data_IF_271906427747
#
_entry.id   IF_271906427747
#
_cell.length_a   1.000
_cell.length_b   1.000
_cell.length_c   1.000
_cell.angle_alpha   90.00
_cell.angle_beta   90.00
_cell.angle_gamma   90.00
#
_symmetry.space_group_name_H-M   'P 1'
#
loop_
_entity.id
_entity.type
_entity.pdbx_description
1 polymer ?
#
# COMPACT_ATOMS: atom_id res chain seq x y z
N UNK A 1 18.68 -10.69 -0.98
CA UNK A 1 20.33 -9.87 -1.79
C UNK A 1 18.89 -8.50 -2.36
N UNK A 2 18.81 -7.09 -1.54
CA UNK A 2 18.62 -6.48 -1.80
C UNK A 2 19.12 -5.58 -2.91
N UNK A 3 18.19 -5.81 -4.08
CA UNK A 3 18.72 -4.56 -4.98
C UNK A 3 18.79 -3.43 -4.75
N UNK A 4 19.54 -2.58 -4.29
CA UNK A 4 19.99 -0.95 -3.78
C UNK A 4 19.16 -0.25 -5.20
N UNK A 5 17.35 -0.34 -4.34
CA UNK A 5 16.65 0.64 -5.20
C UNK A 5 17.25 2.16 -4.50
N UNK A 6 17.43 2.72 -5.74
CA UNK A 6 17.99 4.32 -5.50
C UNK A 6 16.25 5.29 -4.95
N UNK A 7 16.44 5.91 -4.04
CA UNK A 7 15.30 6.76 -3.56
C UNK A 7 15.25 8.32 -3.80
N UNK A 8 14.48 8.93 -4.66
CA UNK A 8 14.71 10.31 -4.67
C UNK A 8 13.45 10.77 -4.28
N UNK A 9 13.44 11.56 -2.52
CA UNK A 9 12.59 12.34 -2.38
C UNK A 9 12.69 13.59 -2.70
N UNK A 10 11.88 14.44 -3.56
CA UNK A 10 11.55 15.91 -4.13
C UNK A 10 10.35 16.34 -3.45
N UNK A 11 10.24 17.37 -2.84
CA UNK A 11 9.28 17.78 -2.22
C UNK A 11 8.95 19.37 -2.89
N UNK A 12 7.81 19.22 -3.70
CA UNK A 12 8.10 20.56 -4.25
C UNK A 12 7.05 21.34 -4.10
N UNK A 13 6.91 22.78 -3.25
CA UNK A 13 6.08 23.61 -2.80
C UNK A 13 6.38 25.27 -3.42
N UNK A 14 4.94 25.35 -3.65
CA UNK A 14 4.56 26.69 -4.07
C UNK A 14 4.89 28.19 -3.52
N UNK A 15 4.73 28.06 -2.14
CA UNK A 15 5.18 28.94 -1.30
C UNK A 15 6.40 28.73 -0.06
N UNK A 16 7.17 29.61 0.35
CA UNK A 16 8.46 29.48 1.39
C UNK A 16 7.48 29.84 2.77
N UNK A 17 8.12 29.47 3.59
CA UNK A 17 7.93 29.43 4.83
C UNK A 17 9.05 30.41 5.49
N UNK A 18 9.17 31.05 6.40
CA UNK A 18 10.35 31.67 7.22
C UNK A 18 11.67 30.75 7.07
N UNK A 19 11.54 29.63 7.98
CA UNK A 19 12.41 28.84 7.87
C UNK A 19 13.04 28.14 6.82
N UNK A 20 12.47 27.96 5.63
CA UNK A 20 13.06 27.97 4.72
C UNK A 20 13.75 28.93 3.75
N UNK A 21 13.26 30.04 4.23
CA UNK A 21 14.27 31.05 3.88
C UNK A 21 15.61 31.35 4.17
N UNK A 22 16.00 30.77 5.09
CA UNK A 22 17.52 30.98 5.75
C UNK A 22 18.04 29.95 5.64
N UNK A 23 17.64 28.76 4.57
CA UNK A 23 18.36 27.88 4.54
C UNK A 23 18.64 26.77 3.09
N UNK A 24 18.09 28.01 2.31
CA UNK A 24 18.11 27.75 0.75
C UNK A 24 19.48 27.78 -0.17
N UNK A 25 19.15 26.77 -0.84
CA UNK A 25 20.48 26.74 -2.08
C UNK A 25 20.19 26.90 -3.37
N UNK A 26 20.39 27.48 -4.00
CA UNK A 26 20.40 27.38 -5.79
C UNK A 26 21.15 26.42 -6.29
N UNK A 27 20.12 25.19 -7.11
CA UNK A 27 21.27 24.63 -8.26
C UNK A 27 20.57 24.85 -9.25
N UNK A 28 21.60 24.49 -10.05
CA UNK A 28 21.69 24.28 -12.07
C UNK A 28 20.87 23.06 -12.13
N UNK A 29 19.60 22.94 -12.74
CA UNK A 29 19.27 21.68 -13.59
C UNK A 29 19.18 22.10 -15.13
N UNK A 30 19.76 21.34 -16.40
CA UNK A 30 19.23 21.83 -17.26
C UNK A 30 19.18 22.96 -18.13
N UNK A 31 19.96 24.20 -17.47
CA UNK A 31 20.05 25.55 -18.00
C UNK A 31 19.24 26.27 -16.78
N UNK A 32 18.34 25.42 -16.08
CA UNK A 32 17.85 26.28 -15.38
C UNK A 32 18.44 26.61 -13.75
N UNK A 33 18.07 27.54 -12.75
CA UNK A 33 18.35 27.43 -11.57
C UNK A 33 17.26 27.53 -10.52
N UNK A 34 17.27 26.19 -9.98
CA UNK A 34 15.98 25.89 -9.15
C UNK A 34 16.61 26.17 -7.37
N UNK A 35 15.66 26.72 -7.06
CA UNK A 35 15.92 27.32 -5.28
C UNK A 35 15.41 25.91 -4.19
N UNK A 36 16.93 25.40 -3.93
CA UNK A 36 16.05 23.97 -2.77
C UNK A 36 16.54 24.41 -1.61
N UNK A 37 15.69 24.06 -0.35
CA UNK A 37 15.97 23.83 0.70
C UNK A 37 16.51 22.46 1.15
N UNK A 38 17.41 22.08 1.87
CA UNK A 38 18.01 21.03 2.71
C UNK A 38 17.05 21.08 3.76
N UNK A 39 16.41 19.97 4.13
CA UNK A 39 15.52 19.60 5.18
C UNK A 39 17.04 18.85 6.24
N UNK A 40 16.44 18.62 7.60
CA UNK A 40 17.55 17.88 8.60
C UNK A 40 17.33 16.07 8.46
N UNK A 41 16.82 15.80 7.39
CA UNK A 41 16.31 14.08 7.34
C UNK A 41 16.59 13.81 5.81
N UNK A 42 17.23 14.48 4.80
CA UNK A 42 17.88 14.45 4.04
C UNK A 42 16.62 14.80 2.42
N UNK A 43 15.55 15.64 3.11
CA UNK A 43 14.51 15.71 2.07
C UNK A 43 15.14 16.72 0.97
N UNK A 44 15.10 17.03 -0.22
CA UNK A 44 14.82 18.66 -0.47
C UNK A 44 13.76 18.98 -0.90
N UNK A 45 13.38 20.41 -0.14
CA UNK A 45 12.30 20.94 -0.89
C UNK A 45 12.40 21.71 -1.70
N UNK A 46 12.27 21.76 -3.31
CA UNK A 46 12.46 22.38 -4.47
C UNK A 46 11.04 24.02 -4.36
N UNK A 47 11.72 24.51 -4.22
CA UNK A 47 10.12 25.89 -4.39
C UNK A 47 10.45 26.31 -5.78
N UNK A 48 9.02 26.52 -6.09
CA UNK A 48 8.19 26.98 -7.68
C UNK A 48 7.72 27.89 -7.61
N UNK A 49 7.46 28.73 -9.43
CA UNK A 49 6.12 29.08 -9.12
C UNK A 49 5.19 28.08 -10.09
N UNK A 50 3.66 28.13 -9.70
CA UNK A 50 2.86 27.50 -10.50
C UNK A 50 2.86 26.97 -11.93
N UNK A 51 3.45 28.13 -12.73
CA UNK A 51 3.88 28.04 -14.50
C UNK A 51 4.81 27.31 -14.80
N UNK A 52 5.53 27.21 -13.55
CA UNK A 52 7.10 26.21 -14.06
C UNK A 52 7.26 24.79 -13.58
N UNK A 53 6.08 24.42 -12.94
CA UNK A 53 5.69 22.92 -12.35
C UNK A 53 6.09 21.78 -13.14
N UNK A 54 5.92 21.97 -14.79
CA UNK A 54 5.57 20.36 -15.59
C UNK A 54 6.87 20.82 -16.07
N UNK A 55 7.79 21.48 -16.02
CA UNK A 55 9.18 22.21 -16.72
C UNK A 55 10.71 21.77 -15.32
N UNK A 56 9.63 22.31 -14.33
CA UNK A 56 10.55 21.47 -13.41
C UNK A 56 10.27 19.98 -13.09
N UNK A 57 9.06 19.58 -13.10
CA UNK A 57 9.11 17.89 -13.02
C UNK A 57 9.91 16.96 -13.73
N UNK A 58 9.75 17.74 -15.29
CA UNK A 58 10.34 17.28 -16.36
C UNK A 58 11.87 17.06 -16.01
N UNK A 59 12.53 18.46 -15.22
CA UNK A 59 14.40 18.55 -15.46
C UNK A 59 14.58 17.60 -14.29
N UNK A 60 13.78 17.69 -13.41
CA UNK A 60 14.45 16.89 -12.21
C UNK A 60 14.50 14.95 -12.57
N UNK A 61 13.28 15.01 -13.76
CA UNK A 61 13.33 13.44 -14.23
C UNK A 61 14.41 13.17 -15.32
N UNK A 62 14.37 14.14 -15.94
CA UNK A 62 15.50 13.91 -17.21
C UNK A 62 16.98 13.80 -16.39
N UNK A 63 17.15 14.65 -15.12
CA UNK A 63 18.37 14.55 -14.11
C UNK A 63 18.88 13.33 -13.39
N UNK A 64 17.34 12.79 -12.89
CA UNK A 64 17.22 11.59 -12.64
C UNK A 64 17.72 10.08 -13.36
N UNK A 65 17.08 10.34 -14.95
CA UNK A 65 17.30 9.52 -16.00
C UNK A 65 19.23 9.54 -16.37
N UNK A 66 19.38 10.44 -16.21
CA UNK A 66 20.86 10.95 -16.72
C UNK A 66 21.75 10.49 -15.58
N UNK A 67 21.50 10.20 -14.20
CA UNK A 67 22.17 10.19 -13.19
C UNK A 67 22.29 8.27 -13.20
N UNK A 68 20.99 7.95 -13.03
CA UNK A 68 20.42 6.11 -12.70
C UNK A 68 20.14 5.80 -13.85
N UNK A 69 19.81 5.60 -15.35
CA UNK A 69 19.79 5.53 -16.39
C UNK A 69 18.11 4.95 -16.41
N UNK A 70 17.90 5.47 -17.86
CA UNK A 70 16.16 5.16 -18.25
C UNK A 70 15.59 4.04 -17.67
N UNK A 71 15.90 2.87 -17.47
CA UNK A 71 15.57 1.50 -17.07
C UNK A 71 15.38 0.87 -15.83
N UNK A 72 15.94 2.12 -14.72
CA UNK A 72 16.44 1.34 -13.34
C UNK A 72 14.79 1.44 -12.65
N UNK A 73 14.05 0.64 -12.08
CA UNK A 73 12.97 0.90 -11.07
C UNK A 73 12.96 2.48 -10.45
N UNK A 74 12.08 2.82 -10.16
CA UNK A 74 12.21 3.86 -9.56
C UNK A 74 10.90 4.29 -8.29
N UNK A 75 10.94 5.19 -7.84
CA UNK A 75 10.43 5.05 -6.52
C UNK A 75 9.66 6.92 -6.59
N UNK A 76 8.35 6.94 -6.60
CA UNK A 76 8.14 7.99 -6.67
C UNK A 76 7.28 8.42 -5.12
N UNK A 77 7.92 9.84 -4.61
CA UNK A 77 7.61 10.02 -3.33
C UNK A 77 6.79 11.61 -3.63
N UNK A 78 5.31 11.64 -3.37
CA UNK A 78 5.00 12.79 -2.96
C UNK A 78 4.26 13.36 -2.09
N UNK A 79 4.56 14.70 -1.82
CA UNK A 79 3.34 14.93 -0.55
C UNK A 79 2.14 16.30 -1.00
N UNK A 80 1.46 15.96 -2.52
CA UNK A 80 0.48 17.08 -2.86
C UNK A 80 0.36 15.94 -4.34
N UNK A 81 -0.55 16.36 -4.87
CA UNK A 81 -1.38 16.11 -6.13
C UNK A 81 -0.20 16.74 -6.94
N UNK A 82 -0.06 17.73 -6.77
CA UNK A 82 0.81 18.48 -7.20
C UNK A 82 1.68 17.98 -8.72
N UNK A 83 2.08 16.94 -7.87
CA UNK A 83 3.62 16.23 -8.34
C UNK A 83 3.22 14.59 -8.59
N UNK A 84 2.43 14.69 -9.89
CA UNK A 84 1.95 13.06 -10.31
C UNK A 84 2.57 13.02 -11.50
N UNK A 85 4.17 12.85 -11.65
CA UNK A 85 4.82 12.74 -12.66
C UNK A 85 4.57 11.45 -13.78
N UNK A 86 3.95 11.33 -14.98
CA UNK A 86 3.25 10.66 -16.18
C UNK A 86 4.50 9.93 -16.62
N UNK A 87 5.55 9.58 -16.37
CA UNK A 87 7.12 9.06 -16.97
C UNK A 87 6.89 7.65 -16.92
N UNK A 88 7.85 7.02 -18.23
CA UNK A 88 8.09 5.81 -17.87
C UNK A 88 8.90 4.91 -17.11
N UNK A 89 8.54 3.62 -16.52
CA UNK A 89 9.48 3.19 -15.76
C UNK A 89 9.47 3.26 -14.43
N UNK A 90 7.97 4.14 -13.85
CA UNK A 90 7.78 4.06 -12.43
C UNK A 90 7.11 3.13 -12.37
N UNK A 91 7.69 1.95 -11.42
CA UNK A 91 6.87 0.43 -11.10
C UNK A 91 6.10 0.88 -9.58
N UNK A 92 6.69 1.73 -8.82
CA UNK A 92 6.18 2.23 -7.42
C UNK A 92 5.98 3.78 -7.17
N UNK A 93 4.81 4.23 -6.74
CA UNK A 93 3.62 4.99 -6.56
C UNK A 93 3.62 5.03 -4.96
N UNK A 94 4.39 6.11 -4.24
CA UNK A 94 4.09 6.80 -3.39
C UNK A 94 3.32 7.85 -3.06
N UNK A 95 2.28 8.24 -2.20
CA UNK A 95 1.48 9.36 -2.64
C UNK A 95 1.02 9.93 -0.94
N UNK A 96 1.58 10.75 -0.50
CA UNK A 96 1.37 10.96 1.38
C UNK A 96 0.48 12.48 0.84
N UNK A 97 -1.25 12.71 0.84
CA UNK A 97 -2.02 13.61 0.57
C UNK A 97 -2.34 14.30 1.95
N UNK A 98 -1.63 15.72 2.29
CA UNK A 98 -1.59 16.31 3.33
C UNK A 98 -3.20 17.67 2.91
N UNK A 99 -3.82 17.06 2.03
CA UNK A 99 -4.80 18.50 0.69
C UNK A 99 -6.19 17.88 0.18
N UNK A 100 -6.44 18.50 -0.35
CA UNK A 100 -7.62 17.99 -0.80
C UNK A 100 -7.84 17.72 -2.32
N UNK A 101 -7.07 16.99 -3.19
CA UNK A 101 -6.82 16.30 -4.31
C UNK A 101 -8.11 16.52 -5.07
N UNK A 102 -8.01 16.66 -6.54
CA UNK A 102 -9.05 16.18 -7.54
C UNK A 102 -8.89 14.90 -7.79
N UNK A 103 -10.05 13.99 -7.49
CA UNK A 103 -10.13 12.71 -8.50
C UNK A 103 -9.51 12.19 -9.60
N UNK A 104 -9.83 13.21 -10.50
CA UNK A 104 -10.00 13.56 -11.96
C UNK A 104 -8.32 13.06 -12.11
N UNK A 105 -7.27 14.19 -11.64
CA UNK A 105 -6.06 14.11 -11.22
C UNK A 105 -5.17 12.82 -11.08
N UNK A 106 -5.62 12.02 -10.29
CA UNK A 106 -5.31 10.84 -9.68
C UNK A 106 -5.70 9.34 -10.98
N UNK A 107 -6.63 9.60 -11.85
CA UNK A 107 -7.47 9.25 -12.57
C UNK A 107 -6.21 9.47 -13.73
N UNK A 108 -6.05 10.69 -14.51
CA UNK A 108 -5.37 10.52 -15.43
C UNK A 108 -3.81 10.40 -15.15
N UNK A 109 -3.56 10.43 -13.82
CA UNK A 109 -2.34 9.65 -13.29
C UNK A 109 -1.95 8.13 -13.54
N UNK A 110 -2.51 7.65 -12.91
CA UNK A 110 -2.90 5.74 -13.03
C UNK A 110 -3.63 5.68 -14.73
N UNK A 111 -4.22 6.60 -15.37
CA UNK A 111 -3.94 6.22 -16.72
C UNK A 111 -3.09 6.19 -17.72
N UNK A 112 -1.83 7.38 -17.29
CA UNK A 112 -0.86 7.49 -17.85
C UNK A 112 0.19 6.50 -17.89
N UNK A 113 0.25 6.23 -16.20
CA UNK A 113 1.47 5.27 -16.33
C UNK A 113 1.24 3.37 -16.24
N UNK A 114 2.33 2.75 -16.34
CA UNK A 114 1.85 1.61 -16.10
C UNK A 114 1.00 0.41 -15.25
N UNK A 115 0.49 -0.55 -14.96
CA UNK A 115 0.00 -0.81 -14.29
C UNK A 115 1.45 -1.04 -12.81
N UNK A 116 1.12 -0.54 -11.61
CA UNK A 116 2.46 -0.49 -10.85
C UNK A 116 2.51 -1.57 -10.11
N UNK A 117 3.52 -2.05 -9.56
CA UNK A 117 3.95 -2.80 -8.59
C UNK A 117 3.43 -2.65 -7.02
N UNK A 118 3.46 -1.53 -6.76
CA UNK A 118 3.28 -1.18 -5.21
C UNK A 118 2.59 0.55 -5.29
N UNK A 119 1.59 1.01 -4.64
CA UNK A 119 0.73 1.95 -4.30
C UNK A 119 0.67 1.95 -3.34
N UNK A 120 1.16 3.21 -2.49
CA UNK A 120 0.93 3.60 -1.47
C UNK A 120 -0.02 4.77 -1.45
N UNK A 121 -0.64 5.10 -0.62
CA UNK A 121 -1.72 6.23 -0.55
C UNK A 121 -1.64 6.13 1.17
N UNK A 122 -1.80 7.38 1.94
CA UNK A 122 -2.11 8.27 3.16
C UNK A 122 -2.36 9.30 3.17
N UNK A 123 -3.68 9.47 4.21
CA UNK A 123 -4.21 10.83 4.09
C UNK A 123 -5.25 10.70 3.17
N UNK A 124 -5.76 9.91 1.90
CA UNK A 124 -6.63 9.84 1.32
C UNK A 124 -8.13 9.71 1.28
N UNK A 125 -9.02 10.71 0.58
CA UNK A 125 -10.52 10.98 0.87
C UNK A 125 -11.15 10.64 -0.41
N UNK A 126 -10.34 10.19 -1.60
CA UNK A 126 -10.91 10.55 -3.14
C UNK A 126 -11.65 9.01 -3.55
N UNK A 127 -12.81 9.38 -4.19
CA UNK A 127 -12.98 8.03 -4.80
C UNK A 127 -12.25 7.76 -5.99
N UNK A 128 -12.02 6.75 -6.63
CA UNK A 128 -11.31 6.20 -8.04
C UNK A 128 -12.65 5.69 -8.69
N UNK A 129 -12.07 5.52 -9.71
CA UNK A 129 -13.06 4.99 -11.05
C UNK A 129 -12.73 3.35 -10.41
N UNK A 130 -14.27 2.22 -10.43
CA UNK A 130 -13.96 1.61 -10.24
C UNK A 130 -12.69 0.38 -11.73
N UNK A 131 -12.63 1.39 -12.94
CA UNK A 131 -11.97 0.77 -14.21
C UNK A 131 -10.28 0.99 -14.19
N UNK A 132 -10.34 1.86 -13.20
CA UNK A 132 -8.86 2.69 -12.57
C UNK A 132 -7.73 1.26 -12.67
N UNK A 133 -6.83 1.72 -13.21
CA UNK A 133 -5.36 0.85 -12.82
C UNK A 133 -4.79 1.07 -11.68
N UNK A 134 -5.66 2.46 -10.97
CA UNK A 134 -5.18 2.18 -9.29
C UNK A 134 -5.30 0.49 -8.71
N UNK A 135 -6.83 0.23 -8.93
CA UNK A 135 -6.88 -1.43 -8.73
C UNK A 135 -6.22 -2.38 -9.45
N UNK A 136 -5.35 -2.29 -9.66
CA UNK A 136 -4.67 -3.34 -10.68
C UNK A 136 -2.90 -3.64 -10.20
N UNK A 137 -2.78 -2.71 -9.18
CA UNK A 137 -1.44 -2.56 -8.30
C UNK A 137 -1.44 -3.84 -8.21
N UNK A 138 0.04 -4.67 -7.92
CA UNK A 138 0.40 -6.00 -7.30
C UNK A 138 0.07 -6.11 -5.84
N UNK A 139 0.68 -4.72 -5.51
CA UNK A 139 0.67 -4.45 -3.86
C UNK A 139 0.22 -3.01 -3.51
N UNK A 140 -1.12 -3.18 -2.32
CA UNK A 140 -1.57 -1.76 -2.33
C UNK A 140 -1.63 -1.37 -0.82
N UNK A 141 -0.71 -0.31 -0.69
CA UNK A 141 -0.47 0.25 0.85
C UNK A 141 -1.49 1.30 1.18
N UNK A 142 -3.09 1.36 1.94
CA UNK A 142 -3.72 2.51 2.20
C UNK A 142 -3.53 2.94 3.63
N UNK A 143 -3.62 4.66 3.77
CA UNK A 143 -3.67 5.06 5.24
C UNK A 143 -4.55 5.88 5.38
N UNK A 144 -5.00 6.05 6.65
CA UNK A 144 -6.20 7.03 6.86
C UNK A 144 -7.12 7.27 5.67
N UNK A 145 -7.65 6.31 4.89
CA UNK A 145 -8.44 6.61 3.55
C UNK A 145 -10.28 7.42 4.42
N UNK A 146 -10.27 6.99 5.63
CA UNK A 146 -11.46 7.08 5.85
C UNK A 146 -12.45 5.79 5.75
N UNK A 147 -13.69 6.31 5.25
CA UNK A 147 -14.10 4.98 5.32
C UNK A 147 -13.65 4.39 3.23
N UNK A 148 -13.32 4.45 2.82
CA UNK A 148 -12.78 4.23 1.35
C UNK A 148 -12.14 2.70 1.52
N UNK A 149 -12.01 2.35 2.31
CA UNK A 149 -11.46 0.65 2.44
C UNK A 149 -11.88 -0.38 1.96
N UNK A 150 -13.27 -0.44 2.24
CA UNK A 150 -13.69 -1.44 1.85
C UNK A 150 -14.80 -1.11 0.31
N UNK A 151 -14.45 -0.03 -0.20
CA UNK A 151 -14.54 0.22 -1.63
C UNK A 151 -13.30 -0.38 -2.42
N UNK A 152 -12.28 -0.05 -1.47
CA UNK A 152 -10.93 -0.33 -1.98
C UNK A 152 -10.49 -1.89 -2.17
N UNK A 153 -11.09 -2.33 -1.21
CA UNK A 153 -11.06 -3.79 -1.28
C UNK A 153 -11.91 -4.52 -2.18
N UNK A 154 -12.94 -4.09 -2.34
CA UNK A 154 -13.66 -5.05 -3.38
C UNK A 154 -13.66 -4.57 -4.69
N UNK A 155 -12.69 -3.57 -5.19
CA UNK A 155 -12.21 -3.01 -6.89
C UNK A 155 -10.77 -3.97 -6.68
N UNK A 156 -9.92 -3.99 -5.47
CA UNK A 156 -9.07 -4.91 -5.88
C UNK A 156 -8.68 -6.08 -6.77
N UNK A 157 -7.73 -6.43 -7.54
CA UNK A 157 -6.85 -7.16 -8.32
C UNK A 157 -5.85 -7.58 -8.03
N UNK A 158 -5.09 -6.91 -6.79
CA UNK A 158 -3.83 -7.17 -7.00
C UNK A 158 -3.27 -8.51 -5.83
N UNK A 159 -2.42 -8.83 -5.03
CA UNK A 159 -2.21 -9.82 -4.50
C UNK A 159 -2.04 -9.27 -3.11
N UNK A 160 -1.79 -8.43 -2.50
CA UNK A 160 -1.34 -7.84 -1.23
C UNK A 160 -2.07 -6.72 -0.91
N UNK A 161 -2.81 -6.50 -0.18
CA UNK A 161 -3.34 -5.41 0.76
C UNK A 161 -3.48 -4.82 1.67
N UNK A 162 -2.86 -3.70 2.43
CA UNK A 162 -2.41 -3.25 3.72
C UNK A 162 -3.10 -1.78 3.93
N UNK A 163 -4.30 -2.12 4.63
CA UNK A 163 -5.05 -1.18 5.25
C UNK A 163 -5.26 -0.70 6.58
N UNK A 164 -4.44 1.05 6.51
CA UNK A 164 -4.38 0.84 8.11
C UNK A 164 -5.32 1.96 8.57
N UNK A 165 -5.99 2.03 9.46
CA UNK A 165 -6.96 2.93 9.91
C UNK A 165 -8.08 3.61 8.75
N UNK A 166 -8.00 2.83 7.82
CA UNK A 166 -9.00 2.82 7.01
C UNK A 166 -10.10 2.39 6.56
N UNK A 167 -10.67 1.14 7.43
CA UNK A 167 -11.97 0.78 7.41
C UNK A 167 -12.73 1.29 8.63
N UNK A 168 -14.15 1.37 8.79
CA UNK A 168 -15.05 1.19 9.98
C UNK A 168 -14.90 0.02 10.24
N UNK A 169 -14.82 -0.18 11.64
CA UNK A 169 -15.19 -1.54 12.31
C UNK A 169 -16.51 -1.76 12.89
N UNK A 170 -16.70 -2.55 11.22
CA UNK A 170 -18.01 -3.34 11.23
C UNK A 170 -17.23 -4.77 10.90
N UNK A 171 -17.94 -6.08 11.48
CA UNK A 171 -17.53 -7.25 11.83
C UNK A 171 -17.98 -7.87 9.53
N UNK A 172 -19.56 -7.37 9.50
CA UNK A 172 -19.98 -7.70 8.13
C UNK A 172 -19.19 -7.87 7.36
N UNK A 173 -18.42 -6.38 7.51
CA UNK A 173 -17.35 -6.10 6.14
C UNK A 173 -16.24 -7.18 6.21
N UNK A 174 -15.54 -7.96 6.84
CA UNK A 174 -14.54 -8.93 7.33
C UNK A 174 -15.60 -10.50 6.75
N UNK A 175 -16.58 -10.73 7.24
CA UNK A 175 -17.43 -11.85 7.13
C UNK A 175 -17.99 -12.10 6.03
N UNK A 176 -18.14 -10.54 4.57
CA UNK A 176 -18.89 -10.89 3.79
C UNK A 176 -17.31 -11.08 2.87
N UNK A 177 -16.49 -10.47 3.22
CA UNK A 177 -15.01 -11.03 2.38
C UNK A 177 -14.62 -11.99 2.70
N UNK A 178 -14.62 -12.96 3.68
CA UNK A 178 -14.74 -14.47 4.29
C UNK A 178 -15.58 -15.07 3.46
N UNK A 179 -16.89 -14.80 3.28
CA UNK A 179 -17.33 -16.08 3.11
C UNK A 179 -17.52 -15.59 1.15
N UNK A 180 -17.16 -14.23 0.49
CA UNK A 180 -16.59 -14.79 -0.69
C UNK A 180 -15.60 -15.14 -1.23
N UNK A 181 -14.51 -15.06 -0.50
CA UNK A 181 -13.13 -15.75 -0.35
C UNK A 181 -13.73 -17.07 -0.59
N UNK A 182 -14.03 -17.76 0.53
CA UNK A 182 -14.63 -18.83 0.80
C UNK A 182 -15.17 -19.50 -0.44
N UNK A 183 -15.78 -19.07 -0.56
CA UNK A 183 -16.93 -19.96 -1.66
C UNK A 183 -16.40 -19.58 -3.52
N UNK A 184 -14.70 -18.96 -3.14
CA UNK A 184 -14.51 -18.56 -4.61
C UNK A 184 -15.51 -17.55 -5.43
N UNK A 185 -15.93 -16.92 -4.68
CA UNK A 185 -16.85 -15.53 -5.53
C UNK A 185 -15.84 -14.64 -6.20
N UNK A 186 -15.24 -14.48 -4.82
CA UNK A 186 -14.01 -13.03 -5.09
C UNK A 186 -12.56 -13.37 -4.77
N UNK A 187 -11.74 -12.27 -4.59
CA UNK A 187 -10.61 -11.83 -4.02
C UNK A 187 -9.46 -13.40 -4.30
N UNK A 188 -9.61 -13.97 -5.18
CA UNK A 188 -9.02 -15.58 -5.75
C UNK A 188 -7.38 -15.06 -6.16
N UNK A 189 -7.02 -14.02 -6.55
CA UNK A 189 -5.69 -14.14 -6.32
C UNK A 189 -5.11 -12.94 -5.44
N UNK A 190 -6.27 -12.61 -4.41
CA UNK A 190 -5.29 -12.48 -3.06
C UNK A 190 -4.55 -13.35 -2.39
N UNK A 191 -3.42 -12.64 -2.07
CA UNK A 191 -2.12 -13.48 -1.33
C UNK A 191 -2.39 -12.95 -0.01
N UNK A 192 -2.41 -11.91 0.55
CA UNK A 192 -2.72 -11.17 1.73
C UNK A 192 -3.36 -9.94 2.14
N UNK A 193 -4.29 -9.75 3.46
CA UNK A 193 -5.01 -8.53 3.70
C UNK A 193 -4.85 -8.12 5.09
N UNK A 194 -4.51 -7.16 5.45
CA UNK A 194 -4.29 -6.71 6.64
C UNK A 194 -4.90 -5.40 6.64
N UNK A 195 -5.35 -5.34 7.76
CA UNK A 195 -6.71 -3.85 8.44
C UNK A 195 -5.89 -4.09 9.27
N UNK A 196 -5.02 -2.96 9.69
CA UNK A 196 -4.71 -2.25 11.07
C UNK A 196 -5.71 -1.45 11.60
N UNK A 197 -6.23 -0.93 12.50
CA UNK A 197 -6.95 -0.43 13.39
C UNK A 197 -8.47 -1.38 13.26
N UNK A 198 -8.75 -2.28 12.65
CA UNK A 198 -9.74 -2.82 12.28
C UNK A 198 -10.08 -3.43 14.60
N UNK A 199 -10.99 -3.35 14.79
CA UNK A 199 -11.40 -3.87 16.30
C UNK A 199 -12.47 -4.88 15.73
N UNK A 200 -12.40 -6.24 15.81
CA UNK A 200 -14.04 -7.16 16.31
C UNK A 200 -14.32 -6.69 17.05
N UNK A 201 -16.07 -6.14 17.02
CA UNK A 201 -16.96 -6.23 17.62
C UNK A 201 -17.37 -7.72 18.51
N UNK A 202 -17.20 -8.70 17.87
CA UNK A 202 -17.64 -9.97 18.30
C UNK A 202 -16.73 -11.01 17.23
N UNK A 203 -15.68 -11.91 17.53
CA UNK A 203 -14.64 -12.82 16.95
C UNK A 203 -15.48 -14.11 17.18
N UNK A 204 -16.40 -14.55 17.76
CA UNK A 204 -17.18 -15.59 18.19
C UNK A 204 -18.32 -15.39 16.85
N UNK A 205 -18.71 -14.37 16.64
CA UNK A 205 -20.01 -14.02 15.12
C UNK A 205 -18.77 -14.22 14.14
N UNK A 206 -17.93 -13.84 13.84
CA UNK A 206 -17.03 -13.92 12.87
C UNK A 206 -16.85 -15.46 12.66
N UNK A 207 -16.32 -16.20 13.50
CA UNK A 207 -16.16 -17.44 13.21
C UNK A 207 -17.34 -18.38 13.01
N UNK A 208 -18.63 -18.26 13.66
CA UNK A 208 -20.01 -18.93 13.33
C UNK A 208 -20.70 -18.32 11.83
N UNK A 209 -20.49 -17.68 11.95
CA UNK A 209 -20.79 -16.97 10.42
C UNK A 209 -19.96 -17.45 9.17
N UNK A 210 -18.98 -17.77 9.29
CA UNK A 210 -17.73 -18.00 8.20
C UNK A 210 -17.45 -19.43 8.27
N UNK A 211 -17.52 -20.24 9.28
CA UNK A 211 -16.62 -21.33 9.54
C UNK A 211 -15.32 -21.52 9.64
N UNK A 212 -15.07 -20.18 10.09
CA UNK A 212 -13.21 -20.00 10.44
C UNK A 212 -13.29 -21.21 11.25
N UNK A 213 -11.81 -22.24 11.05
CA UNK A 213 -11.59 -23.19 12.14
C UNK A 213 -10.76 -22.85 12.96
N UNK A 214 -10.30 -23.43 13.94
CA UNK A 214 -9.21 -23.11 15.35
C UNK A 214 -8.70 -24.25 15.03
N UNK A 215 -6.66 -24.21 15.09
CA UNK A 215 -5.80 -24.91 15.43
C UNK A 215 -5.93 -26.48 16.41
N UNK A 216 -5.97 -27.23 16.73
CA UNK A 216 -5.58 -28.20 17.56
C UNK A 216 -5.20 -27.66 18.89
N UNK A 217 -5.63 -27.72 20.31
CA UNK A 217 -4.30 -27.42 21.18
C UNK A 217 -2.93 -27.83 21.63
N UNK A 218 -3.08 -29.12 20.99
CA UNK A 218 -1.78 -29.95 21.04
C UNK A 218 -0.96 -30.00 20.16
N UNK A 219 -1.27 -28.83 19.10
CA UNK A 219 -0.57 -28.88 17.59
C UNK A 219 0.55 -27.62 17.82
N UNK A 220 1.59 -27.87 17.16
CA UNK A 220 2.36 -26.70 16.54
C UNK A 220 1.91 -25.95 15.84
N UNK A 221 1.58 -24.65 16.27
CA UNK A 221 0.78 -23.04 15.73
C UNK A 221 1.78 -23.34 14.75
N UNK A 222 1.07 -22.86 13.14
CA UNK A 222 2.28 -22.39 12.66
C UNK A 222 2.61 -20.37 12.87
N UNK A 223 3.86 -19.98 12.35
CA UNK A 223 4.33 -19.19 13.15
C UNK A 223 4.49 -17.81 11.67
N UNK A 224 3.91 -16.96 11.50
CA UNK A 224 3.76 -15.92 10.52
C UNK A 224 4.62 -14.59 10.95
N UNK A 225 5.46 -14.26 9.95
CA UNK A 225 6.09 -12.53 10.10
C UNK A 225 5.03 -12.02 9.56
N UNK A 226 4.87 -11.26 10.41
CA UNK A 226 3.98 -10.12 9.44
C UNK A 226 5.10 -9.21 9.34
N UNK A 227 4.95 -8.88 7.63
CA UNK A 227 5.91 -7.59 7.19
C UNK A 227 4.88 -6.66 7.28
N UNK A 228 4.98 -5.37 8.31
CA UNK A 228 4.10 -4.08 8.51
C UNK A 228 4.89 -3.33 7.18
N UNK A 229 4.21 -3.13 6.14
CA UNK A 229 4.23 -2.89 4.70
C UNK A 229 4.76 -1.23 4.69
N UNK A 230 4.99 -0.56 5.71
CA UNK A 230 5.54 1.00 5.78
C UNK A 230 6.99 0.25 6.76
N UNK A 231 7.51 -0.28 6.71
CA UNK A 231 9.14 -0.51 7.19
C UNK A 231 9.11 -0.06 8.75
N UNK A 232 7.94 0.20 9.10
CA UNK A 232 8.45 0.84 10.68
C UNK A 232 8.70 -0.41 11.70
N UNK A 233 8.02 -1.69 12.24
CA UNK A 233 8.71 -2.72 12.69
C UNK A 233 8.37 -3.83 12.55
N UNK A 234 9.68 -4.64 12.12
CA UNK A 234 9.01 -6.13 12.32
C UNK A 234 8.14 -6.79 13.60
N UNK A 235 6.86 -6.62 13.21
CA UNK A 235 6.36 -7.41 14.57
C UNK A 235 6.74 -8.83 15.11
N UNK A 236 6.81 -8.98 16.27
CA UNK A 236 7.21 -10.32 16.92
C UNK A 236 6.64 -11.20 15.64
N UNK A 237 7.01 -12.82 15.80
CA UNK A 237 6.54 -13.92 15.03
C UNK A 237 5.36 -14.21 15.79
N UNK A 238 3.95 -13.94 14.82
CA UNK A 238 2.35 -14.02 15.69
C UNK A 238 2.11 -15.55 15.32
N UNK A 239 1.96 -16.33 16.38
CA UNK A 239 1.30 -17.64 16.85
C UNK A 239 -0.41 -17.59 15.86
N UNK A 240 -0.40 -18.20 14.95
CA UNK A 240 -1.92 -18.52 13.94
C UNK A 240 -2.35 -19.56 14.26
N UNK A 241 -3.55 -19.13 15.53
CA UNK A 241 -4.68 -20.13 16.44
C UNK A 241 -5.54 -20.25 15.29
N UNK A 242 -6.36 -19.87 14.15
CA UNK A 242 -7.42 -20.30 13.39
C UNK A 242 -6.93 -19.90 12.37
N UNK A 243 -7.72 -20.79 11.08
CA UNK A 243 -7.38 -20.68 9.78
C UNK A 243 -9.27 -21.13 9.08
N UNK A 244 -8.85 -20.37 7.90
CA UNK A 244 -10.20 -20.98 6.82
C UNK A 244 -9.63 -21.95 5.66
N UNK A 245 -10.74 -22.36 5.52
CA UNK A 245 -10.38 -23.43 3.62
C UNK A 245 -11.52 -23.08 2.73
N UNK A 246 -10.91 -22.79 1.84
CA UNK A 246 -11.91 -22.38 0.19
C UNK A 246 -12.06 -23.93 -0.22
N UNK A 247 -13.67 -23.51 -1.43
CA UNK A 247 -14.25 -24.14 -1.50
C UNK A 247 -12.82 -25.53 -2.74
N UNK A 248 -11.91 -24.83 -2.62
CA UNK A 248 -11.03 -25.67 -3.95
C UNK A 248 -10.29 -26.49 -3.01
N UNK A 249 -10.31 -26.02 -1.79
CA UNK A 249 -9.25 -27.17 -0.19
C UNK A 249 -7.82 -26.18 0.01
N UNK A 250 -8.20 -24.59 -0.67
CA UNK A 250 -6.62 -23.85 -0.36
C UNK A 250 -6.86 -23.32 1.41
N UNK A 251 -6.01 -23.56 2.06
CA UNK A 251 -5.94 -22.76 3.31
C UNK A 251 -5.88 -20.96 2.99
N UNK A 252 -6.48 -20.77 4.22
CA UNK A 252 -5.72 -19.21 4.56
C UNK A 252 -5.98 -18.83 6.21
N UNK A 253 -4.62 -18.14 6.67
CA UNK A 253 -4.70 -18.30 7.61
C UNK A 253 -5.39 -16.87 8.26
N UNK A 254 -5.99 -17.10 9.62
CA UNK A 254 -6.29 -15.59 10.35
C UNK A 254 -5.44 -15.71 11.44
N UNK A 255 -5.21 -14.48 11.33
CA UNK A 255 -5.36 -13.43 12.92
C UNK A 255 -5.99 -12.53 13.40
N UNK A 256 -7.13 -12.75 14.34
CA UNK A 256 -8.09 -11.80 14.74
C UNK A 256 -7.50 -11.13 15.98
N UNK A 257 -7.39 -9.88 16.25
CA UNK A 257 -6.45 -9.35 17.63
C UNK A 257 -7.54 -8.17 17.69
N UNK A 258 -7.41 -7.11 18.73
CA UNK A 258 -8.13 -6.16 19.31
C UNK A 258 -6.93 -4.76 18.54
N UNK A 259 -6.32 -5.33 17.61
CA UNK A 259 -6.03 -3.78 16.93
C UNK A 259 -5.69 -4.19 15.59
N UNK A 260 -5.79 -5.40 15.10
CA UNK A 260 -5.39 -5.95 13.55
C UNK A 260 -6.47 -7.27 13.16
N UNK A 261 -6.88 -7.41 11.80
CA UNK A 261 -7.19 -8.49 11.21
C UNK A 261 -6.24 -8.96 9.98
N UNK A 262 -5.81 -10.23 10.04
CA UNK A 262 -5.09 -10.12 8.88
C UNK A 262 -5.34 -11.99 8.49
N UNK A 263 -5.01 -11.72 7.03
CA UNK A 263 -5.71 -12.87 6.34
C UNK A 263 -4.48 -13.14 4.98
N UNK A 264 -3.68 -14.64 5.31
CA UNK A 264 -2.68 -14.89 4.76
C UNK A 264 -2.99 -16.26 3.93
N UNK A 265 -3.49 -16.17 2.49
CA UNK A 265 -3.60 -17.46 1.84
C UNK A 265 -2.22 -18.15 1.82
N UNK A 266 -2.20 -19.08 1.97
CA UNK A 266 -1.43 -20.67 1.51
C UNK A 266 -0.73 -21.22 0.52
N UNK A 267 0.18 -21.66 0.25
CA UNK A 267 0.17 -21.99 -0.92
C UNK A 267 -0.25 -23.79 -1.11
N UNK A 268 -0.76 -24.46 -0.17
CA UNK A 268 -1.02 -25.48 0.14
C UNK A 268 -2.40 -25.62 0.67
N UNK A 269 -3.12 -26.98 0.64
CA UNK A 269 -4.40 -27.57 1.09
C UNK A 269 -4.87 -27.84 2.38
N UNK A 270 -5.78 -27.88 2.73
CA UNK A 270 -5.95 -28.24 4.10
C UNK A 270 -5.86 -29.94 4.21
N UNK A 271 -5.66 -30.58 3.56
CA UNK A 271 -5.16 -31.96 3.00
C UNK A 271 -3.62 -31.90 3.52
N UNK A 272 -2.97 -31.33 2.82
CA UNK A 272 -1.27 -30.82 2.94
C UNK A 272 -0.90 -30.64 4.22
N UNK A 273 -1.89 -30.08 5.03
CA UNK A 273 -1.52 -29.07 6.74
C UNK A 273 -1.90 -30.39 7.33
N UNK A 274 -3.01 -30.97 7.01
CA UNK A 274 -3.03 -32.18 8.27
C UNK A 274 -2.41 -33.44 8.00
N UNK A 275 -1.95 -33.62 6.63
CA UNK A 275 -0.98 -34.45 6.66
C UNK A 275 0.63 -34.21 7.22
N UNK A 276 0.96 -32.72 6.89
CA UNK A 276 2.31 -32.35 7.88
C UNK A 276 1.98 -32.48 9.34
N UNK A 277 1.30 -32.56 9.80
CA UNK A 277 0.55 -32.51 11.55
C UNK A 277 0.39 -31.21 11.47
N UNK A 278 0.27 -30.15 11.13
CA UNK A 278 -0.18 -28.83 11.27
C UNK A 278 1.07 -27.72 10.81
N UNK A 279 2.30 -27.96 10.85
CA UNK A 279 3.79 -27.64 10.57
C UNK A 279 3.61 -27.32 9.22
N UNK A 280 3.57 -25.88 9.28
CA UNK A 280 3.71 -25.25 7.48
C UNK A 280 4.05 -23.96 7.76
N UNK A 281 5.09 -23.65 7.06
CA UNK A 281 5.82 -22.01 7.32
C UNK A 281 6.46 -21.61 6.44
#
# INVERSE_FOLDING_TARGET
MEENKSQVIVVCKENKNEEAERNNEKVQMNGKVFEICRMENMTFILYYEEFEKYEITEAIFERVNTIFGRNKPFVLISFDDQFLPKFHGITETRISMCWSVKASRLEEYFEAVAVQDLVEMKFWRVKIKKESKFFHAKVLEIQDSSDLGLEILLHFKGREAYLLYSLQNEDSNVINFLKRWKCKEAFQDLEILELLGFEAESFDRIEQETNVKRFPNQVNLPITILKNSFGRYNTDPTRISTYIVRSDGIVAFIVINNEMFLFHVQKFTEKQMIESGYSMG
#
